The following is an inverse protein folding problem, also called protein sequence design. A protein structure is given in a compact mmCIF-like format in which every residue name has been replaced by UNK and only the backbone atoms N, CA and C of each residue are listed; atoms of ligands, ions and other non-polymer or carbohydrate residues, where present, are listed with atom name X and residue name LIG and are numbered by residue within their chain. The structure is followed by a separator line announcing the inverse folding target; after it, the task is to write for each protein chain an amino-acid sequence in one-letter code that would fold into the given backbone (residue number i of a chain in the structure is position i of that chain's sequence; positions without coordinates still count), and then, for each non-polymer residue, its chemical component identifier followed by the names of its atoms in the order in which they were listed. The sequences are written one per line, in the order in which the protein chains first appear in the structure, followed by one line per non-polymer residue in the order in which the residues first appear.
data_IF_727170726202
#
_entry.id   IF_727170726202
#
_cell.length_a   1.000
_cell.length_b   1.000
_cell.length_c   1.000
_cell.angle_alpha   90.00
_cell.angle_beta   90.00
_cell.angle_gamma   90.00
#
_symmetry.space_group_name_H-M   'P 1'
#
loop_
_entity.id
_entity.type
_entity.pdbx_description
1 polymer ?
#
# COMPACT_ATOMS: atom_id res chain seq x y z
N UNK A 1 -15.98 -3.24 -0.32
CA UNK A 1 -17.79 -2.91 -0.56
C UNK A 1 -18.25 -4.46 -1.05
N UNK A 2 -18.72 -5.31 -0.16
CA UNK A 2 -19.21 -6.51 -0.94
C UNK A 2 -20.57 -6.32 -1.92
N UNK A 3 -20.96 -5.11 -2.44
CA UNK A 3 -21.97 -4.53 -3.57
C UNK A 3 -21.05 -4.34 -4.94
N UNK A 4 -20.04 -4.24 -4.83
CA UNK A 4 -19.26 -4.13 -6.08
C UNK A 4 -18.53 -5.92 -6.78
N UNK A 5 -19.03 -6.92 -5.95
CA UNK A 5 -19.01 -7.71 -6.32
C UNK A 5 -19.55 -8.27 -7.38
N UNK A 6 -19.21 -9.18 -8.36
CA UNK A 6 -20.28 -10.11 -9.41
C UNK A 6 -21.08 -11.18 -8.54
N UNK A 7 -20.63 -11.78 -7.53
CA UNK A 7 -20.80 -12.45 -6.48
C UNK A 7 -20.31 -13.16 -5.24
N UNK A 8 -21.18 -13.34 -4.54
CA UNK A 8 -20.56 -13.33 -3.13
C UNK A 8 -18.98 -13.54 -2.82
N UNK A 9 -18.03 -12.91 -2.57
CA UNK A 9 -17.08 -12.89 -2.35
C UNK A 9 -16.51 -14.08 -0.91
N UNK A 10 -17.29 -13.84 0.05
CA UNK A 10 -16.72 -14.63 0.96
C UNK A 10 -17.36 -16.81 0.64
N UNK A 11 -18.32 -16.50 -0.03
CA UNK A 11 -18.65 -17.77 -0.81
C UNK A 11 -18.18 -18.74 -1.63
N UNK A 12 -17.39 -17.84 -2.22
CA UNK A 12 -16.63 -17.93 -3.21
C UNK A 12 -17.21 -19.37 -4.51
N UNK A 13 -16.61 -19.59 -5.35
CA UNK A 13 -16.72 -20.67 -6.40
C UNK A 13 -15.23 -21.32 -6.51
N UNK A 14 -15.14 -22.52 -7.32
CA UNK A 14 -13.96 -22.98 -8.03
C UNK A 14 -14.57 -24.36 -8.88
N UNK A 15 -13.84 -24.27 -10.45
CA UNK A 15 -13.98 -24.90 -10.55
C UNK A 15 -12.85 -25.07 -11.67
N UNK A 16 -12.26 -25.99 -12.85
CA UNK A 16 -11.11 -26.80 -13.37
C UNK A 16 -10.27 -25.41 -13.81
N UNK A 17 -10.70 -24.62 -13.90
CA UNK A 17 -10.10 -23.17 -14.47
C UNK A 17 -9.73 -21.98 -13.33
N UNK A 18 -10.96 -21.93 -12.44
CA UNK A 18 -10.84 -20.34 -11.94
C UNK A 18 -11.18 -20.61 -10.14
N UNK A 19 -10.23 -20.19 -9.78
CA UNK A 19 -11.05 -20.18 -8.25
C UNK A 19 -11.35 -18.75 -7.82
N UNK A 20 -12.92 -18.18 -7.70
CA UNK A 20 -13.09 -17.26 -7.32
C UNK A 20 -13.63 -16.67 -6.17
N UNK A 21 -12.87 -15.33 -5.54
CA UNK A 21 -13.11 -15.14 -3.56
C UNK A 21 -12.40 -14.25 -3.16
N UNK A 22 -12.65 -14.01 -1.92
CA UNK A 22 -12.17 -12.71 -1.62
C UNK A 22 -10.27 -13.68 -1.04
N UNK A 23 -9.19 -12.91 -1.14
CA UNK A 23 -8.17 -13.41 -1.35
C UNK A 23 -7.59 -14.70 -2.29
N UNK A 24 -8.43 -15.17 -2.99
CA UNK A 24 -8.22 -16.28 -4.33
C UNK A 24 -6.90 -15.40 -5.29
N UNK A 25 -6.83 -14.05 -5.68
CA UNK A 25 -5.79 -13.35 -6.18
C UNK A 25 -4.65 -12.86 -5.09
N UNK A 26 -5.11 -11.97 -4.55
CA UNK A 26 -5.31 -11.35 -3.23
C UNK A 26 -5.05 -11.58 -1.84
N UNK A 27 -3.86 -12.62 -1.06
CA UNK A 27 -3.22 -13.43 -1.77
C UNK A 27 -2.87 -14.59 -1.08
N UNK A 28 -4.12 -15.33 -0.60
CA UNK A 28 -4.32 -16.91 -0.03
C UNK A 28 -3.13 -17.61 -1.42
N UNK A 29 -3.94 -17.69 -3.06
CA UNK A 29 -3.10 -17.98 -4.27
C UNK A 29 -1.55 -17.75 -4.07
N UNK A 30 -1.01 -16.81 -3.84
CA UNK A 30 0.31 -16.67 -3.73
C UNK A 30 0.92 -17.60 -2.41
N UNK A 31 0.53 -17.70 -1.34
CA UNK A 31 0.71 -17.99 0.19
C UNK A 31 0.93 -19.91 -0.56
N UNK A 32 -0.27 -20.70 -1.20
CA UNK A 32 -0.24 -21.79 -1.81
C UNK A 32 0.88 -21.85 -2.84
N UNK A 33 0.99 -21.22 -3.70
CA UNK A 33 2.27 -21.15 -4.52
C UNK A 33 3.50 -21.19 -3.80
N UNK A 34 3.61 -20.43 -2.74
CA UNK A 34 5.09 -20.20 -2.13
C UNK A 34 5.47 -21.79 -1.58
N UNK A 35 4.13 -21.98 -0.58
CA UNK A 35 4.21 -23.40 -0.21
C UNK A 35 4.27 -24.40 -0.75
N UNK A 36 4.05 -24.71 -1.87
CA UNK A 36 3.63 -25.64 -2.75
C UNK A 36 5.15 -26.01 -3.35
N UNK A 37 5.92 -24.42 -3.71
CA UNK A 37 6.90 -24.37 -3.99
C UNK A 37 8.51 -24.84 -3.43
N UNK A 38 8.28 -24.30 -2.51
CA UNK A 38 9.29 -24.67 -1.23
C UNK A 38 8.97 -26.45 -1.01
N UNK A 39 8.02 -27.18 -0.87
CA UNK A 39 7.90 -28.48 -1.21
C UNK A 39 8.52 -28.95 -2.13
N UNK A 40 7.84 -28.37 -3.84
CA UNK A 40 8.46 -29.21 -4.37
C UNK A 40 10.04 -29.32 -4.10
N UNK A 41 10.52 -28.03 -4.55
CA UNK A 41 12.69 -27.97 -3.98
C UNK A 41 12.65 -28.44 -3.16
N UNK A 42 12.41 -28.95 -2.02
CA UNK A 42 12.66 -30.13 -0.94
C UNK A 42 12.21 -31.63 -1.69
N UNK A 43 11.26 -31.89 -1.99
CA UNK A 43 11.08 -33.39 -2.56
C UNK A 43 12.52 -33.71 -3.66
N UNK A 44 12.70 -32.40 -4.31
CA UNK A 44 13.60 -32.45 -5.36
C UNK A 44 14.78 -32.53 -4.92
N UNK A 45 15.66 -32.21 -3.99
CA UNK A 45 16.43 -31.96 -3.11
C UNK A 45 17.41 -30.79 -3.53
N UNK A 46 16.50 -29.79 -4.50
CA UNK A 46 17.29 -28.38 -4.89
C UNK A 46 17.81 -27.81 -3.89
N UNK A 47 16.99 -27.70 -2.05
CA UNK A 47 17.91 -27.12 -1.21
C UNK A 47 19.36 -27.23 -1.00
N UNK A 48 20.17 -26.54 -1.37
CA UNK A 48 21.32 -26.28 -0.55
C UNK A 48 21.91 -26.87 1.10
N UNK A 49 23.01 -27.60 0.87
CA UNK A 49 23.44 -27.39 2.54
C UNK A 49 23.66 -26.84 3.08
N UNK A 50 23.24 -26.22 4.07
CA UNK A 50 23.35 -25.13 5.08
C UNK A 50 21.75 -24.29 4.80
N UNK A 51 21.29 -24.19 3.91
CA UNK A 51 20.33 -23.00 3.86
C UNK A 51 18.68 -23.85 4.28
N UNK A 52 18.07 -22.81 4.23
CA UNK A 52 16.28 -23.35 4.76
C UNK A 52 15.17 -22.19 3.85
N UNK A 53 14.19 -23.13 3.33
CA UNK A 53 13.48 -21.59 2.81
C UNK A 53 12.17 -21.92 3.86
N UNK A 54 11.98 -20.43 4.28
CA UNK A 54 11.05 -20.21 5.66
C UNK A 54 9.71 -19.55 4.87
N UNK A 55 8.35 -19.87 4.73
CA UNK A 55 7.35 -19.56 4.53
C UNK A 55 6.48 -18.96 5.69
N UNK A 56 6.46 -17.70 5.29
CA UNK A 56 5.96 -16.88 6.14
C UNK A 56 4.35 -16.40 5.69
N UNK A 57 3.25 -16.70 6.11
CA UNK A 57 1.89 -15.87 6.13
C UNK A 57 1.69 -14.60 7.39
N UNK A 58 2.22 -13.37 7.09
CA UNK A 58 1.68 -12.27 7.05
C UNK A 58 0.18 -12.31 8.00
N UNK A 59 0.00 -11.01 8.49
CA UNK A 59 -1.32 -10.26 8.75
C UNK A 59 -1.01 -8.84 8.51
N UNK A 60 -1.98 -8.11 8.55
CA UNK A 60 -2.47 -6.82 8.69
C UNK A 60 -1.18 -6.43 7.50
N UNK A 61 -1.16 -6.69 6.39
CA UNK A 61 -0.52 -6.15 5.31
C UNK A 61 -0.96 -4.92 4.45
N UNK A 62 -2.63 -4.86 4.74
CA UNK A 62 -2.82 -4.04 4.26
C UNK A 62 -3.23 -2.93 5.03
N UNK A 63 -3.34 -2.79 6.30
CA UNK A 63 -3.42 -1.67 6.97
C UNK A 63 -1.69 -1.39 7.17
N UNK A 64 -0.59 -1.74 6.53
CA UNK A 64 0.22 -1.49 6.32
C UNK A 64 1.26 -1.20 7.22
N UNK A 65 1.46 -1.39 8.61
CA UNK A 65 2.06 -0.85 10.06
C UNK A 65 3.49 -2.01 9.79
N UNK A 66 3.35 -2.86 8.77
CA UNK A 66 4.62 -3.74 8.82
C UNK A 66 4.59 -4.46 10.49
N UNK A 67 4.06 -4.44 11.12
CA UNK A 67 4.50 -4.69 12.78
C UNK A 67 4.82 -6.01 12.82
N UNK A 68 3.94 -7.37 11.72
CA UNK A 68 4.11 -8.34 11.54
C UNK A 68 5.38 -8.93 11.20
N UNK A 69 6.52 -8.12 10.61
CA UNK A 69 7.79 -8.34 10.41
C UNK A 69 8.44 -7.98 11.32
N UNK A 70 8.38 -6.64 11.83
CA UNK A 70 8.94 -6.22 12.79
C UNK A 70 9.05 -7.03 14.19
N UNK A 71 7.94 -7.98 14.53
CA UNK A 71 7.82 -8.69 15.49
C UNK A 71 8.84 -10.46 14.84
N UNK A 72 8.94 -10.39 13.71
CA UNK A 72 9.26 -11.63 13.11
C UNK A 72 10.63 -11.25 13.04
N UNK A 73 11.33 -10.10 12.95
CA UNK A 73 12.48 -9.59 13.18
C UNK A 73 13.20 -9.56 14.24
N UNK A 74 12.30 -8.89 15.11
CA UNK A 74 12.51 -8.39 16.42
C UNK A 74 12.39 -10.14 17.44
N UNK A 75 11.74 -10.88 17.48
CA UNK A 75 11.43 -11.90 17.84
C UNK A 75 12.25 -13.31 17.69
N UNK A 76 11.92 -13.67 16.47
CA UNK A 76 12.31 -15.16 15.49
C UNK A 76 13.80 -14.57 15.53
N UNK A 77 13.97 -13.28 15.43
CA UNK A 77 15.98 -13.88 14.35
C UNK A 77 16.64 -12.62 15.63
N UNK A 78 16.22 -12.01 17.01
CA UNK A 78 17.46 -11.37 17.47
C UNK A 78 17.47 -10.07 17.40
N UNK A 79 16.88 -9.58 16.18
CA UNK A 79 16.91 -7.69 15.63
C UNK A 79 17.48 -7.75 14.06
N UNK A 80 17.76 -6.72 13.61
CA UNK A 80 17.47 -6.32 12.08
C UNK A 80 19.32 -6.83 12.16
N UNK A 81 20.27 -6.74 12.52
CA UNK A 81 21.05 -7.11 12.15
C UNK A 81 21.41 -8.90 12.08
N UNK A 82 20.92 -9.50 13.09
CA UNK A 82 21.30 -10.81 13.16
C UNK A 82 19.86 -11.31 11.82
N UNK A 83 18.54 -10.79 11.78
CA UNK A 83 18.05 -11.45 10.04
C UNK A 83 18.84 -11.20 9.32
N UNK A 84 19.17 -9.76 9.11
CA UNK A 84 20.13 -9.48 7.79
C UNK A 84 21.39 -10.69 7.52
N UNK A 85 22.27 -10.94 8.38
CA UNK A 85 23.22 -12.08 8.35
C UNK A 85 22.41 -13.34 7.90
N UNK A 86 21.28 -13.88 8.13
CA UNK A 86 20.89 -14.95 7.85
C UNK A 86 19.92 -14.94 6.49
N UNK A 87 19.23 -13.66 6.29
CA UNK A 87 18.42 -13.83 5.48
C UNK A 87 19.46 -13.69 3.91
N UNK A 88 19.07 -13.82 3.02
CA UNK A 88 19.98 -14.25 2.02
C UNK A 88 18.69 -13.27 0.94
N UNK A 89 17.60 -13.66 0.66
CA UNK A 89 16.76 -12.89 -0.17
C UNK A 89 15.00 -13.18 0.54
N UNK A 90 14.38 -12.17 -0.05
CA UNK A 90 12.80 -12.15 0.32
C UNK A 90 12.18 -12.23 -0.84
N UNK A 91 11.09 -13.30 -0.97
CA UNK A 91 10.47 -13.13 -2.41
C UNK A 91 8.49 -12.81 -1.55
N UNK A 92 8.62 -11.99 -1.53
CA UNK A 92 7.20 -11.53 -1.63
C UNK A 92 5.82 -12.26 -2.53
N UNK A 93 5.04 -12.75 -2.30
CA UNK A 93 4.02 -13.11 -3.50
C UNK A 93 2.71 -12.18 -3.82
N UNK A 94 2.75 -11.11 -3.67
CA UNK A 94 2.30 -10.52 -4.64
C UNK A 94 1.78 -10.37 -5.94
N UNK A 95 0.10 -10.82 -6.33
CA UNK A 95 -0.26 -10.24 -7.65
C UNK A 95 0.52 -9.59 -8.11
N UNK A 96 1.16 -9.87 -9.00
CA UNK A 96 2.49 -9.44 -10.61
C UNK A 96 1.73 -9.68 -11.66
N UNK A 97 0.62 -10.65 -12.32
CA UNK A 97 0.39 -10.68 -13.32
C UNK A 97 0.86 -11.43 -13.91
N UNK A 98 2.06 -12.61 -13.23
CA UNK A 98 3.45 -13.38 -13.86
C UNK A 98 4.70 -12.17 -13.79
N UNK A 99 4.80 -10.81 -13.43
CA UNK A 99 5.65 -10.44 -13.38
C UNK A 99 6.74 -10.56 -12.43
N UNK A 100 7.95 -10.43 -12.59
CA UNK A 100 8.87 -10.29 -11.38
C UNK A 100 9.37 -9.27 -10.30
N UNK A 101 8.92 -8.14 -10.16
CA UNK A 101 9.10 -6.97 -9.54
C UNK A 101 10.32 -7.27 -8.78
N UNK A 102 11.31 -6.23 -8.76
CA UNK A 102 12.24 -5.60 -7.81
C UNK A 102 12.58 -4.89 -7.21
N UNK A 103 11.25 -4.33 -7.13
CA UNK A 103 11.06 -2.45 -6.24
C UNK A 103 9.71 -2.67 -6.33
N UNK A 104 9.17 -1.80 -5.60
CA UNK A 104 7.81 -0.99 -5.26
C UNK A 104 8.12 1.03 -4.64
N UNK A 105 7.55 1.24 -4.97
CA UNK A 105 6.96 2.94 -4.26
C UNK A 105 6.83 2.63 -2.83
N UNK A 106 7.30 3.50 -2.46
CA UNK A 106 7.23 4.04 -0.69
C UNK A 106 6.06 4.10 -0.34
N UNK A 107 5.64 3.82 1.16
CA UNK A 107 4.03 3.95 1.35
C UNK A 107 4.33 5.11 2.80
N UNK A 108 3.61 6.15 2.79
CA UNK A 108 3.68 6.58 3.73
C UNK A 108 1.99 7.23 4.15
N UNK A 109 1.63 6.73 5.33
CA UNK A 109 -0.10 7.04 5.61
C UNK A 109 0.65 8.47 6.56
N UNK A 110 0.08 9.25 6.03
CA UNK A 110 -0.58 10.90 6.97
C UNK A 110 -1.71 10.76 7.78
N UNK A 111 -1.88 11.36 8.84
CA UNK A 111 -3.13 11.96 9.25
C UNK A 111 -3.04 13.42 9.52
N UNK A 112 -4.26 13.96 9.17
CA UNK A 112 -4.17 15.45 9.16
C UNK A 112 -4.94 15.72 10.21
N UNK A 113 -5.33 16.64 10.83
CA UNK A 113 -6.20 16.85 12.50
C UNK A 113 -6.36 18.35 12.02
N UNK A 114 -7.44 18.87 11.55
CA UNK A 114 -7.98 20.31 11.23
C UNK A 114 -8.82 20.65 12.64
N UNK A 115 -7.94 22.23 13.59
CA UNK A 115 -8.98 22.47 14.57
C UNK A 115 -10.17 23.41 13.96
N UNK A 116 -11.19 24.01 15.01
CA UNK A 116 -11.57 25.20 14.76
C UNK A 116 -12.50 25.22 16.24
N UNK A 117 -13.87 26.06 15.82
CA UNK A 117 -14.18 26.62 16.95
C UNK A 117 -15.76 26.60 17.14
N UNK A 118 -16.39 25.43 17.98
CA UNK A 118 -17.87 25.65 17.88
C UNK A 118 -18.32 26.42 18.27
N UNK A 119 -19.46 26.90 17.61
CA UNK A 119 -20.83 27.21 17.96
C UNK A 119 -22.30 26.74 17.21
N UNK A 120 -23.33 27.56 17.87
CA UNK A 120 -24.45 27.03 17.04
C UNK A 120 -24.82 27.33 15.74
N UNK A 121 -24.94 26.55 15.06
CA UNK A 121 -24.85 26.27 13.53
C UNK A 121 -25.84 27.86 12.36
N UNK A 122 -26.94 28.40 13.06
CA UNK A 122 -27.39 29.57 12.72
C UNK A 122 -26.64 30.93 13.24
N UNK A 123 -25.30 31.08 13.73
CA UNK A 123 -24.92 31.92 13.88
C UNK A 123 -23.24 31.49 13.50
N UNK A 124 -23.09 30.90 12.30
CA UNK A 124 -21.66 30.61 11.92
C UNK A 124 -20.58 31.46 12.40
N UNK A 125 -20.82 32.72 11.99
CA UNK A 125 -19.96 33.87 12.36
C UNK A 125 -19.40 33.88 13.43
N UNK A 126 -19.42 33.15 14.36
CA UNK A 126 -19.18 33.19 15.70
C UNK A 126 -18.09 31.45 16.25
N UNK A 127 -17.77 30.88 14.69
CA UNK A 127 -17.30 29.88 14.75
C UNK A 127 -16.29 29.81 13.96
N UNK A 128 -15.28 28.85 13.73
CA UNK A 128 -14.37 28.74 12.81
C UNK A 128 -14.41 27.02 12.73
N UNK A 129 -14.73 27.20 11.65
CA UNK A 129 -15.62 25.44 10.63
C UNK A 129 -14.03 25.02 10.13
N UNK A 130 -14.13 23.65 10.67
CA UNK A 130 -12.63 22.65 10.62
C UNK A 130 -13.23 21.96 9.11
N UNK A 131 -14.34 21.61 9.31
CA UNK A 131 -14.23 21.13 7.81
C UNK A 131 -14.35 21.88 6.46
N UNK A 132 -14.81 23.21 6.54
CA UNK A 132 -14.23 24.34 5.98
C UNK A 132 -12.74 24.59 5.38
N UNK A 133 -12.22 24.53 6.45
CA UNK A 133 -10.58 24.39 6.36
C UNK A 133 -9.97 23.00 5.74
N UNK A 134 -10.69 22.34 6.49
CA UNK A 134 -10.04 20.67 5.62
C UNK A 134 -10.80 20.57 4.26
N UNK A 135 -11.63 21.30 3.53
CA UNK A 135 -12.08 21.47 2.23
C UNK A 135 -10.56 21.94 1.50
N UNK A 136 -10.25 23.11 1.86
CA UNK A 136 -9.10 23.24 1.78
C UNK A 136 -7.82 22.96 1.28
N UNK A 137 -7.70 21.77 1.94
CA UNK A 137 -6.56 20.78 2.45
C UNK A 137 -6.73 19.59 1.40
N UNK A 138 -7.97 19.47 0.87
CA UNK A 138 -8.59 18.01 0.28
C UNK A 138 -8.17 19.00 -1.22
N UNK A 139 -8.82 19.96 -1.64
CA UNK A 139 -8.35 20.55 -2.72
C UNK A 139 -6.97 20.62 -3.55
N UNK A 140 -6.03 20.96 -2.27
CA UNK A 140 -4.21 21.03 -2.37
C UNK A 140 -3.86 19.34 -2.68
N UNK A 141 -4.25 18.47 -1.63
CA UNK A 141 -3.92 17.02 -1.88
C UNK A 141 -4.40 16.74 -3.41
N UNK A 142 -5.51 16.94 -3.97
CA UNK A 142 -5.80 16.16 -5.34
C UNK A 142 -5.36 17.10 -6.28
N UNK A 143 -5.11 18.66 -6.24
CA UNK A 143 -3.81 18.89 -7.21
C UNK A 143 -2.76 18.73 -7.03
N UNK A 144 -1.92 18.01 -5.62
CA UNK A 144 -0.75 17.45 -5.80
C UNK A 144 -0.20 16.16 -6.94
N UNK A 145 -1.28 15.53 -7.44
CA UNK A 145 -1.40 14.48 -8.19
C UNK A 145 -1.29 14.77 -9.62
N UNK A 146 -1.66 16.12 -10.10
CA UNK A 146 -1.62 16.53 -11.32
C UNK A 146 -0.51 17.15 -11.68
N UNK A 147 0.52 16.88 -10.79
CA UNK A 147 2.32 17.45 -10.61
C UNK A 147 2.63 16.45 -10.92
N UNK A 148 3.94 16.62 -12.03
CA UNK A 148 4.98 15.53 -12.15
C UNK A 148 6.08 15.97 -11.03
N UNK A 149 6.00 14.83 -9.90
CA UNK A 149 6.89 15.65 -9.24
C UNK A 149 8.71 14.97 -9.91
N UNK A 150 8.70 14.43 -10.68
CA UNK A 150 10.22 14.00 -11.31
C UNK A 150 10.90 14.58 -12.09
N UNK A 151 11.23 15.26 -11.46
CA UNK A 151 12.35 16.20 -12.02
C UNK A 151 13.65 15.76 -11.70
N UNK A 152 14.33 14.67 -10.89
CA UNK A 152 14.83 14.11 -10.47
C UNK A 152 15.90 12.86 -11.82
N UNK A 153 16.77 12.87 -12.03
CA UNK A 153 17.93 12.59 -13.30
C UNK A 153 17.73 10.94 -12.80
N UNK A 154 17.60 10.38 -11.54
CA UNK A 154 17.51 9.42 -10.97
C UNK A 154 16.49 8.41 -11.59
N UNK A 155 15.45 9.09 -10.53
CA UNK A 155 14.04 8.62 -11.18
C UNK A 155 13.86 8.50 -13.09
N UNK A 156 14.45 9.78 -13.75
CA UNK A 156 14.75 9.65 -15.50
C UNK A 156 15.19 8.39 -15.98
N UNK A 157 16.54 7.71 -15.20
CA UNK A 157 17.41 6.86 -15.40
C UNK A 157 16.26 5.76 -15.15
N UNK A 158 15.41 5.10 -13.88
CA UNK A 158 14.59 3.70 -13.68
C UNK A 158 13.48 4.26 -14.94
N UNK A 159 12.64 5.03 -15.27
CA UNK A 159 11.77 5.50 -16.22
C UNK A 159 12.13 4.92 -17.54
N UNK A 160 13.65 5.75 -18.10
CA UNK A 160 14.21 4.83 -18.98
C UNK A 160 14.71 3.72 -18.98
N UNK A 161 14.86 3.03 -17.90
CA UNK A 161 14.61 1.49 -18.06
C UNK A 161 13.79 0.59 -18.72
N UNK A 162 12.47 1.42 -17.90
CA UNK A 162 11.26 0.53 -18.59
C UNK A 162 10.68 1.23 -19.63
N UNK A 163 11.55 1.61 -20.67
CA UNK A 163 11.42 2.29 -22.04
C UNK A 163 10.73 1.63 -22.63
N UNK A 164 9.40 2.45 -23.64
CA UNK A 164 8.70 1.28 -24.56
C UNK A 164 9.42 0.99 -25.42
N UNK A 165 10.59 1.15 -25.70
CA UNK A 165 11.45 0.34 -26.60
C UNK A 165 11.31 -1.34 -25.70
N UNK A 166 11.46 -1.46 -24.58
CA UNK A 166 11.13 -3.13 -24.69
C UNK A 166 9.82 -3.35 -23.65
N UNK A 167 9.18 -2.18 -23.80
CA UNK A 167 7.76 -2.65 -23.27
C UNK A 167 6.44 -1.20 -24.12
N UNK A 168 6.79 -1.55 -25.27
CA UNK A 168 5.95 -0.52 -25.78
C UNK A 168 4.31 -0.70 -25.26
N UNK A 169 3.77 -2.27 -24.88
CA UNK A 169 2.45 -1.70 -24.33
C UNK A 169 2.50 -1.15 -22.80
N UNK A 170 3.44 -1.28 -22.28
CA UNK A 170 3.22 -0.79 -20.90
C UNK A 170 3.89 0.72 -20.55
N UNK A 171 3.84 1.72 -22.14
CA UNK A 171 4.34 3.14 -21.08
C UNK A 171 3.73 4.00 -19.76
N UNK A 172 2.76 3.18 -19.56
CA UNK A 172 2.02 3.60 -18.46
C UNK A 172 2.62 3.40 -17.04
N UNK A 173 3.20 2.27 -16.87
CA UNK A 173 4.13 1.78 -16.10
C UNK A 173 5.17 2.48 -15.89
N UNK A 174 6.04 3.15 -16.62
CA UNK A 174 7.00 3.97 -16.27
C UNK A 174 7.22 5.20 -15.60
N UNK A 175 5.41 5.78 -16.34
CA UNK A 175 4.70 6.86 -15.64
C UNK A 175 4.01 6.62 -13.74
N UNK A 176 3.54 5.55 -13.95
CA UNK A 176 3.61 4.62 -12.59
C UNK A 176 4.95 5.36 -11.74
N UNK A 177 5.70 4.00 -11.88
CA UNK A 177 7.18 4.35 -10.98
C UNK A 177 7.63 5.77 -10.68
N UNK A 178 7.54 6.69 -11.58
CA UNK A 178 8.62 8.18 -12.06
C UNK A 178 7.12 9.02 -11.58
N UNK A 179 6.37 8.62 -10.73
CA UNK A 179 5.69 9.68 -9.73
C UNK A 179 4.66 9.16 -8.46
N UNK A 180 4.83 9.94 -7.59
CA UNK A 180 4.77 9.76 -6.60
C UNK A 180 2.81 10.12 -6.41
N UNK A 181 2.18 9.46 -5.82
CA UNK A 181 0.83 9.93 -5.38
C UNK A 181 0.24 10.30 -4.24
N UNK A 182 -0.53 11.21 -3.97
CA UNK A 182 -1.31 11.78 -2.63
C UNK A 182 -2.57 11.68 -2.76
N UNK A 183 -2.97 10.82 -1.96
CA UNK A 183 -4.66 10.37 -1.69
C UNK A 183 -5.35 10.76 -0.89
N UNK A 184 -6.28 11.23 -0.90
CA UNK A 184 -7.13 11.29 0.89
C UNK A 184 -7.85 9.83 0.57
N UNK A 185 -7.66 8.89 1.52
CA UNK A 185 -8.29 7.76 1.40
C UNK A 185 -9.38 7.08 1.95
N UNK A 186 -9.75 8.46 3.35
CA UNK A 186 -9.92 8.43 4.84
C UNK A 186 -10.55 9.60 5.51
N UNK A 187 -12.35 9.77 5.61
CA UNK A 187 -12.12 10.67 6.54
C UNK A 187 -13.13 10.17 7.78
N UNK A 188 -12.23 10.88 8.54
CA UNK A 188 -12.32 10.12 10.36
C UNK A 188 -13.70 11.01 10.68
N UNK A 189 -13.66 11.07 11.95
CA UNK A 189 -15.10 11.57 12.77
C UNK A 189 -15.00 13.38 12.63
N UNK A 190 -15.87 13.70 12.68
CA UNK A 190 -15.87 15.18 12.69
C UNK A 190 -16.86 15.30 13.87
N UNK A 191 -16.87 16.49 14.29
CA UNK A 191 -17.79 17.45 15.04
C UNK A 191 -19.24 16.45 16.11
N UNK A 192 -19.66 15.80 17.07
CA UNK A 192 -20.63 14.92 16.84
C UNK A 192 -22.27 15.85 16.52
N UNK A 193 -21.95 16.88 16.66
CA UNK A 193 -23.62 17.79 16.70
C UNK A 193 -24.04 18.02 14.53
N UNK A 194 -24.87 17.84 14.63
CA UNK A 194 -25.42 18.63 12.99
C UNK A 194 -26.04 19.50 13.73
N UNK A 195 -25.77 20.39 14.34
CA UNK A 195 -26.79 21.37 14.46
C UNK A 195 -25.64 22.89 14.96
N UNK A 196 -24.17 22.64 15.35
CA UNK A 196 -22.93 23.29 15.14
C UNK A 196 -22.04 23.34 14.62
N UNK A 197 -21.43 24.72 14.47
CA UNK A 197 -19.82 24.45 13.65
C UNK A 197 -19.24 23.43 13.78
N UNK A 198 -18.48 22.76 13.08
CA UNK A 198 -17.81 21.84 13.46
C UNK A 198 -16.07 22.44 14.03
N UNK A 199 -16.16 22.37 14.59
CA UNK A 199 -14.71 22.23 15.63
C UNK A 199 -13.45 21.27 15.19
N UNK A 200 -13.80 20.01 14.57
CA UNK A 200 -13.18 19.30 14.16
C UNK A 200 -13.11 18.67 12.75
N UNK A 201 -11.85 18.15 12.34
CA UNK A 201 -12.05 17.25 10.91
C UNK A 201 -10.93 16.53 10.64
N UNK A 202 -10.91 15.64 10.41
CA UNK A 202 -9.69 14.43 10.56
C UNK A 202 -9.45 13.49 9.15
N UNK A 203 -8.70 13.32 8.32
CA UNK A 203 -8.78 12.78 7.31
C UNK A 203 -7.20 11.93 7.14
N UNK A 204 -6.95 10.56 6.55
CA UNK A 204 -6.26 9.96 6.17
C UNK A 204 -5.32 10.14 4.68
N UNK A 205 -4.35 10.28 4.31
CA UNK A 205 -4.12 10.53 3.19
C UNK A 205 -2.84 9.48 2.74
N UNK A 206 -3.01 8.61 2.08
CA UNK A 206 -2.00 7.71 1.38
C UNK A 206 -1.60 8.36 0.23
N UNK A 207 0.07 8.25 0.71
CA UNK A 207 0.92 8.78 0.34
C UNK A 207 1.88 7.66 -0.34
N UNK A 208 1.74 7.46 -1.97
CA UNK A 208 3.08 6.58 -2.72
C UNK A 208 3.88 7.68 -2.93
N UNK A 209 5.33 6.80 -2.72
CA UNK A 209 6.51 7.35 -2.85
C UNK A 209 7.50 6.99 -3.63
N UNK A 210 8.04 7.78 -4.94
CA UNK A 210 8.91 7.39 -6.04
C UNK A 210 10.60 7.22 -5.52
N UNK A 211 11.43 6.94 -6.30
CA UNK A 211 12.72 7.13 -6.28
C UNK A 211 13.46 8.17 -5.99
N UNK A 212 14.27 8.30 -4.68
CA UNK A 212 14.49 10.38 -4.57
C UNK A 212 14.01 10.78 -3.75
N UNK A 213 12.79 10.59 -3.76
CA UNK A 213 11.48 11.33 -2.57
C UNK A 213 12.13 10.33 -1.13
N UNK A 214 11.93 11.60 0.07
CA UNK A 214 12.16 11.45 1.45
C UNK A 214 11.15 11.66 1.95
N UNK A 215 11.29 11.49 3.30
CA UNK A 215 10.36 11.76 4.38
C UNK A 215 10.16 13.74 4.70
N UNK A 216 11.13 14.20 4.53
CA UNK A 216 11.51 15.38 4.23
C UNK A 216 11.05 16.69 3.79
#
# INVERSE_FOLDING_TARGET
NINNWEADPYQGYEDDAVIFGRGGSDQEGGMASAAYGAKIMKDLGLIPEGYKIMVVGSVQEEDCDGMCWQSIVNEYFNGPEDARSKIEFVISTEPTDGGIYRGHRGRMEIRVDMHGVSCHGSAPERGDNAIHKMAEVLLNVRDLNENDAADDKEIKGLVKMLDPKYNPEHWEDARFLGRGTCTTSQIFYTSPSRCAVADSCSISIDRRMTAGETWD
#
